data_IF_133934919008
#
_entry.id   IF_133934919008
#
_cell.length_a   1.000
_cell.length_b   1.000
_cell.length_c   1.000
_cell.angle_alpha   90.00
_cell.angle_beta   90.00
_cell.angle_gamma   90.00
#
_symmetry.space_group_name_H-M   'P 1'
#
loop_
_entity.id
_entity.type
_entity.pdbx_description
1 polymer ?
#
# COMPACT_ATOMS: atom_id res chain seq x y z
N UNK A 1 18.87 12.95 -3.12
CA UNK A 1 19.60 13.14 -4.02
C UNK A 1 20.67 12.24 -4.22
N UNK A 2 20.94 11.00 -5.13
CA UNK A 2 21.41 9.89 -5.19
C UNK A 2 23.24 9.73 -5.10
N UNK A 3 23.65 9.64 -4.28
CA UNK A 3 25.46 9.51 -4.25
C UNK A 3 26.48 8.76 -5.19
N UNK A 4 27.43 8.53 -5.69
CA UNK A 4 28.30 8.26 -6.55
C UNK A 4 28.36 6.81 -5.85
N UNK A 5 28.94 6.76 -4.81
CA UNK A 5 28.81 6.21 -3.43
C UNK A 5 27.94 4.89 -3.49
N UNK A 6 26.46 4.94 -3.64
CA UNK A 6 25.36 4.75 -3.83
C UNK A 6 25.17 4.17 -5.09
N UNK A 7 25.39 4.88 -5.96
CA UNK A 7 25.40 4.11 -7.16
C UNK A 7 26.46 2.75 -7.20
N UNK A 8 27.43 3.21 -7.15
CA UNK A 8 28.69 2.39 -7.69
C UNK A 8 28.43 0.97 -6.71
N UNK A 9 27.86 1.02 -5.32
CA UNK A 9 27.74 -0.26 -4.69
C UNK A 9 26.76 -0.60 -4.93
N UNK A 10 25.35 -0.01 -4.96
CA UNK A 10 24.48 -1.01 -5.83
C UNK A 10 24.41 -1.79 -7.18
N UNK A 11 25.23 -0.98 -7.83
CA UNK A 11 25.73 -1.62 -9.06
C UNK A 11 26.69 -2.73 -8.77
N UNK A 12 27.79 -3.08 -8.17
CA UNK A 12 28.76 -3.91 -7.96
C UNK A 12 27.64 -5.61 -7.66
N UNK A 13 26.88 -4.97 -6.44
CA UNK A 13 25.84 -6.10 -5.74
C UNK A 13 25.16 -6.65 -6.59
N UNK A 14 24.73 -5.76 -8.03
CA UNK A 14 23.87 -6.50 -9.21
C UNK A 14 24.78 -7.43 -10.26
N UNK A 15 25.89 -7.24 -9.56
CA UNK A 15 26.57 -7.76 -11.08
C UNK A 15 26.97 -6.90 -12.17
N UNK A 16 26.89 -5.58 -11.97
CA UNK A 16 26.65 -4.59 -12.98
C UNK A 16 27.85 -4.12 -13.71
N UNK A 17 28.64 -4.39 -15.02
CA UNK A 17 29.48 -3.39 -15.12
C UNK A 17 29.10 -1.81 -15.33
N UNK A 18 29.92 -0.84 -15.28
CA UNK A 18 29.60 0.65 -15.64
C UNK A 18 28.98 0.67 -16.99
N UNK A 19 29.30 -0.24 -18.13
CA UNK A 19 28.63 -0.18 -19.53
C UNK A 19 27.30 -0.66 -19.38
N UNK A 20 26.98 -1.79 -18.67
CA UNK A 20 25.89 -2.64 -18.90
C UNK A 20 24.81 -1.60 -18.21
N UNK A 21 25.20 -0.97 -16.92
CA UNK A 21 24.40 0.17 -16.51
C UNK A 21 24.04 1.29 -17.20
N UNK A 22 25.17 1.70 -17.88
CA UNK A 22 24.72 2.95 -19.05
C UNK A 22 23.71 2.48 -19.99
N UNK A 23 23.69 1.02 -20.16
CA UNK A 23 22.82 0.73 -21.88
C UNK A 23 21.13 0.87 -20.69
N UNK A 24 21.56 0.10 -19.73
CA UNK A 24 20.30 -0.05 -19.37
C UNK A 24 19.20 1.58 -19.02
N UNK A 25 19.95 2.83 -18.56
CA UNK A 25 19.70 3.95 -18.72
C UNK A 25 19.82 4.90 -19.46
N UNK A 26 19.67 4.48 -20.56
CA UNK A 26 20.82 4.88 -22.04
C UNK A 26 20.94 6.15 -21.97
N UNK A 27 22.65 6.18 -21.74
CA UNK A 27 23.56 6.94 -20.90
C UNK A 27 25.04 6.14 -21.46
N UNK A 28 26.39 7.21 -21.83
CA UNK A 28 27.22 6.84 -22.52
C UNK A 28 28.00 5.81 -20.54
N UNK A 29 29.00 5.50 -20.86
CA UNK A 29 29.57 4.37 -20.06
C UNK A 29 30.13 5.76 -18.88
N UNK A 30 30.85 6.31 -19.82
CA UNK A 30 31.49 7.73 -19.30
C UNK A 30 30.63 8.81 -18.40
N UNK A 31 29.69 9.19 -18.25
CA UNK A 31 28.23 9.17 -17.81
C UNK A 31 27.93 8.16 -16.45
N UNK A 32 28.27 6.90 -16.26
CA UNK A 32 27.77 6.31 -15.20
C UNK A 32 29.58 6.84 -14.23
N UNK A 33 30.49 6.67 -15.17
CA UNK A 33 31.76 6.77 -14.03
C UNK A 33 31.82 7.99 -13.62
N UNK A 34 31.38 8.98 -14.50
CA UNK A 34 31.21 10.49 -13.55
C UNK A 34 30.23 10.65 -12.74
N UNK A 35 29.35 10.16 -12.18
CA UNK A 35 28.25 9.73 -11.42
C UNK A 35 29.17 8.79 -10.68
N UNK A 36 29.26 7.73 -10.90
CA UNK A 36 30.31 7.43 -9.28
C UNK A 36 31.09 8.32 -8.39
N UNK A 37 31.75 9.01 -8.96
CA UNK A 37 32.94 9.99 -8.33
C UNK A 37 32.10 10.87 -8.09
N UNK A 38 31.17 11.61 -8.18
CA UNK A 38 30.39 12.67 -7.92
C UNK A 38 30.71 13.60 -8.81
N UNK A 39 31.44 13.31 -9.76
CA UNK A 39 31.91 14.54 -10.80
C UNK A 39 31.00 15.40 -11.06
N UNK A 40 29.82 14.51 -11.54
CA UNK A 40 28.34 15.20 -11.86
C UNK A 40 27.46 14.28 -11.54
N UNK A 41 25.81 15.15 -11.35
CA UNK A 41 24.96 14.35 -10.59
C UNK A 41 24.06 14.05 -11.96
N UNK A 42 23.28 12.68 -11.70
CA UNK A 42 22.49 12.44 -12.65
C UNK A 42 21.36 13.30 -13.14
N UNK A 43 20.36 13.93 -14.21
CA UNK A 43 19.44 14.54 -14.27
C UNK A 43 18.17 13.89 -13.16
N UNK A 44 17.15 14.51 -12.97
CA UNK A 44 16.30 13.97 -12.06
C UNK A 44 15.73 12.62 -12.81
N UNK A 45 15.01 12.99 -13.55
CA UNK A 45 14.80 11.71 -14.49
C UNK A 45 15.66 10.66 -14.43
N UNK A 46 16.86 10.51 -14.86
CA UNK A 46 17.91 9.57 -14.65
C UNK A 46 18.34 9.08 -13.69
N UNK A 47 18.32 10.10 -12.26
CA UNK A 47 18.55 9.48 -10.94
C UNK A 47 17.29 8.76 -10.51
N UNK A 48 15.80 9.02 -11.23
CA UNK A 48 14.51 7.91 -10.75
C UNK A 48 14.55 6.54 -11.46
N UNK A 49 15.44 6.70 -12.65
CA UNK A 49 15.73 5.25 -13.29
C UNK A 49 17.22 4.35 -12.38
N UNK A 50 17.61 5.28 -12.02
CA UNK A 50 19.02 4.61 -11.07
C UNK A 50 18.61 3.91 -9.89
N UNK A 51 17.10 4.78 -9.21
CA UNK A 51 16.61 3.93 -8.30
C UNK A 51 16.13 2.93 -8.59
N UNK A 52 15.25 2.70 -9.28
CA UNK A 52 14.61 1.64 -9.73
C UNK A 52 15.36 0.40 -10.40
N UNK A 53 16.33 0.41 -10.98
CA UNK A 53 17.13 -0.14 -11.89
C UNK A 53 18.20 -1.08 -10.73
N UNK A 54 18.84 -0.01 -10.33
CA UNK A 54 19.54 -0.68 -8.81
C UNK A 54 19.25 -0.95 -7.58
N UNK A 55 17.58 -0.74 -7.60
CA UNK A 55 17.03 -1.09 -6.09
C UNK A 55 17.23 -0.43 -4.75
N UNK A 56 18.01 0.57 -5.25
CA UNK A 56 18.39 1.55 -4.57
C UNK A 56 17.39 2.20 -3.35
N UNK A 57 16.96 2.29 -2.35
CA UNK A 57 15.98 2.66 -1.45
C UNK A 57 15.90 3.99 -1.59
N UNK A 58 14.94 4.85 -2.24
CA UNK A 58 14.61 5.85 -2.80
C UNK A 58 14.67 6.98 -1.43
N UNK A 59 14.31 6.27 -0.27
CA UNK A 59 14.77 7.29 1.02
C UNK A 59 15.94 6.65 1.54
N UNK A 60 16.52 7.69 2.33
CA UNK A 60 17.97 6.66 3.09
C UNK A 60 17.40 6.13 4.34
N UNK A 61 18.04 5.28 4.50
CA UNK A 61 16.81 4.12 5.50
C UNK A 61 17.80 5.64 6.72
N UNK A 62 16.97 6.43 7.53
CA UNK A 62 16.99 6.74 8.37
C UNK A 62 16.34 6.29 9.76
N UNK A 63 15.99 5.00 9.89
CA UNK A 63 15.83 4.00 10.89
C UNK A 63 14.23 4.25 11.00
N UNK A 64 13.48 4.88 10.17
CA UNK A 64 12.05 5.34 10.20
C UNK A 64 11.38 4.90 8.36
N UNK A 65 11.91 4.83 7.20
CA UNK A 65 11.46 4.46 6.04
C UNK A 65 12.50 3.28 5.23
N UNK A 66 12.68 2.17 5.63
CA UNK A 66 13.25 1.29 5.29
C UNK A 66 12.49 0.79 3.53
N UNK A 67 13.52 0.62 2.74
CA UNK A 67 12.89 0.06 1.41
C UNK A 67 11.81 0.78 0.95
N UNK A 68 11.18 2.03 1.28
CA UNK A 68 9.51 2.37 0.84
C UNK A 68 9.00 2.24 1.55
N UNK A 69 8.90 0.90 2.77
CA UNK A 69 7.85 0.80 3.72
C UNK A 69 7.59 2.00 5.07
N UNK A 70 6.33 2.20 4.93
CA UNK A 70 5.96 2.75 6.12
C UNK A 70 6.00 2.38 7.44
N UNK A 71 6.16 0.65 7.53
CA UNK A 71 6.28 0.38 8.92
C UNK A 71 6.73 -0.95 8.41
N UNK A 72 7.70 -1.81 9.73
CA UNK A 72 8.58 -3.08 9.47
C UNK A 72 7.20 -3.89 9.47
N UNK A 73 7.20 -5.02 9.02
CA UNK A 73 6.25 -5.76 8.82
C UNK A 73 6.47 -7.46 10.17
N UNK A 74 7.52 -7.69 10.43
CA UNK A 74 7.74 -8.05 11.55
C UNK A 74 7.14 -7.84 13.22
N UNK A 75 7.05 -6.08 13.16
CA UNK A 75 6.99 -5.71 14.04
C UNK A 75 5.60 -5.43 14.21
N UNK A 76 4.97 -4.92 12.70
CA UNK A 76 3.79 -5.07 12.67
C UNK A 76 2.54 -6.16 12.86
N UNK A 77 3.44 -7.48 12.63
CA UNK A 77 2.62 -8.91 12.67
C UNK A 77 3.19 -9.20 14.32
N UNK A 78 3.96 -9.07 14.79
CA UNK A 78 4.44 -9.25 16.24
C UNK A 78 3.43 -8.54 16.91
N UNK A 79 3.20 -7.12 16.88
CA UNK A 79 2.31 -6.43 17.52
C UNK A 79 0.39 -6.94 17.54
N UNK A 80 0.73 -6.88 16.14
CA UNK A 80 -1.29 -8.09 15.89
C UNK A 80 -1.42 -9.48 16.61
N UNK A 81 -0.69 -10.00 16.50
CA UNK A 81 -0.36 -11.15 17.26
C UNK A 81 -0.76 -11.00 18.40
N UNK A 82 0.73 -10.20 19.45
CA UNK A 82 0.03 -10.09 20.65
C UNK A 82 -1.20 -9.49 21.01
N UNK A 83 -2.10 -8.48 20.34
CA UNK A 83 -3.27 -7.77 20.67
C UNK A 83 -4.63 -8.63 20.62
N UNK A 84 -4.53 -9.08 18.92
CA UNK A 84 -5.07 -10.65 18.81
C UNK A 84 -5.47 -11.76 19.82
N UNK A 85 -4.16 -12.46 20.38
CA UNK A 85 -4.05 -13.20 21.23
C UNK A 85 -5.26 -12.96 22.82
N UNK A 86 -4.66 -12.16 22.65
CA UNK A 86 -4.74 -11.20 24.11
C UNK A 86 -6.66 -10.68 24.26
N UNK A 87 -7.27 -10.56 23.30
CA UNK A 87 -8.60 -9.37 22.86
C UNK A 87 -9.85 -10.96 22.48
N UNK A 88 -10.85 -10.77 22.16
CA UNK A 88 -11.77 -10.92 21.71
C UNK A 88 -11.77 -11.05 20.19
N UNK A 89 -10.55 -11.44 19.43
CA UNK A 89 -10.18 -11.43 18.35
C UNK A 89 -10.12 -12.93 17.31
N UNK A 90 -10.71 -13.67 17.54
CA UNK A 90 -10.17 -15.16 17.17
C UNK A 90 -10.03 -15.07 15.28
N UNK A 91 -11.26 -14.64 14.82
CA UNK A 91 -11.31 -14.45 13.44
C UNK A 91 -10.13 -13.54 12.82
N UNK A 92 -9.97 -12.48 13.70
CA UNK A 92 -8.73 -11.70 13.01
C UNK A 92 -7.26 -12.48 13.22
N UNK A 93 -7.39 -13.24 14.40
CA UNK A 93 -5.96 -13.80 14.49
C UNK A 93 -5.85 -14.97 13.94
N UNK A 94 -6.96 -15.49 13.44
CA UNK A 94 -6.93 -16.62 11.97
C UNK A 94 -6.57 -16.16 10.87
N UNK A 95 -6.86 -15.16 10.18
CA UNK A 95 -7.17 -14.12 9.30
C UNK A 95 -5.79 -13.59 8.59
N UNK A 96 -5.02 -13.03 10.03
CA UNK A 96 -3.46 -12.73 10.40
C UNK A 96 -2.84 -13.78 9.81
N UNK A 97 -2.91 -15.43 10.14
CA UNK A 97 -2.20 -16.15 9.16
C UNK A 97 -2.23 -16.49 8.16
N UNK A 98 -3.83 -16.62 7.91
CA UNK A 98 -3.72 -16.77 6.21
C UNK A 98 -4.03 -15.86 4.96
N UNK A 99 -3.62 -14.59 5.82
CA UNK A 99 -3.63 -13.26 5.28
C UNK A 99 -1.83 -13.17 4.60
N UNK A 100 -1.35 -14.10 5.63
CA UNK A 100 0.53 -14.14 5.20
C UNK A 100 0.84 -15.37 4.81
N UNK A 101 0.22 -16.43 4.33
CA UNK A 101 0.35 -17.56 3.46
C UNK A 101 -0.06 -17.26 2.03
N UNK A 102 -1.23 -16.70 2.29
CA UNK A 102 -1.64 -16.15 0.86
C UNK A 102 -1.12 -15.66 -0.15
N UNK A 103 -0.16 -14.33 0.66
CA UNK A 103 0.35 -13.32 0.08
C UNK A 103 2.03 -13.95 -0.12
N UNK A 104 2.64 -14.87 0.75
CA UNK A 104 3.66 -15.91 0.33
C UNK A 104 4.00 -15.13 -0.98
N UNK A 105 5.38 -14.53 -0.82
CA UNK A 105 6.37 -14.50 -2.44
C UNK A 105 5.71 -12.92 -2.72
N UNK A 106 4.44 -12.59 -2.57
CA UNK A 106 4.07 -11.74 -3.53
C UNK A 106 4.90 -10.08 -3.18
N UNK A 107 4.88 -9.25 -4.07
CA UNK A 107 5.14 -7.83 -4.00
C UNK A 107 4.21 -6.96 -4.20
N UNK A 108 4.61 -5.96 -3.55
CA UNK A 108 3.93 -4.51 -4.51
C UNK A 108 4.66 -4.12 -5.35
N UNK A 109 3.87 -3.03 -5.95
CA UNK A 109 4.34 -2.07 -7.20
C UNK A 109 4.89 -0.99 -6.51
N UNK A 110 6.14 -0.39 -7.04
CA UNK A 110 6.88 -0.98 -7.89
C UNK A 110 7.59 -2.29 -7.80
N UNK A 111 7.63 -3.33 -8.00
CA UNK A 111 8.57 -4.29 -7.42
C UNK A 111 9.90 -4.63 -7.58
N UNK A 112 10.50 -3.44 -8.30
CA UNK A 112 12.13 -2.69 -7.80
C UNK A 112 12.52 -2.29 -6.28
N UNK A 113 11.03 -1.98 -5.37
CA UNK A 113 11.47 -1.54 -3.69
C UNK A 113 11.26 -3.10 -2.88
N UNK A 114 11.14 -4.22 -3.73
CA UNK A 114 11.01 -5.42 -3.00
C UNK A 114 9.93 -5.52 -1.55
N UNK A 115 9.33 -4.49 -1.37
CA UNK A 115 8.44 -4.46 -0.75
C UNK A 115 7.05 -5.56 -0.54
N UNK A 116 7.29 -6.73 0.24
CA UNK A 116 6.39 -7.43 0.55
C UNK A 116 4.56 -7.27 0.36
N UNK A 117 3.94 -7.81 -0.21
CA UNK A 117 3.16 -7.72 -0.41
C UNK A 117 2.20 -7.60 1.11
N UNK A 118 2.29 -8.23 2.03
CA UNK A 118 1.63 -8.35 3.38
C UNK A 118 1.40 -7.02 4.04
N UNK A 119 2.91 -6.36 3.98
CA UNK A 119 2.96 -4.88 4.19
C UNK A 119 1.58 -4.11 4.42
N UNK A 120 0.63 -4.17 3.25
CA UNK A 120 -0.46 -3.90 3.16
C UNK A 120 -1.58 -3.83 4.22
N UNK A 121 -1.75 -5.11 4.00
CA UNK A 121 -2.90 -5.70 5.13
C UNK A 121 -2.66 -5.07 6.87
N UNK A 122 -0.85 -5.32 7.18
CA UNK A 122 -0.63 -5.50 8.68
C UNK A 122 -0.71 -4.03 8.72
N UNK A 123 -0.40 -2.75 7.60
CA UNK A 123 -0.34 -1.27 8.33
C UNK A 123 -2.34 -0.78 8.22
N UNK A 124 -2.86 -1.26 7.52
CA UNK A 124 -4.24 -1.10 7.40
C UNK A 124 -4.87 -1.74 8.81
N UNK A 125 -4.17 -2.83 9.43
CA UNK A 125 -4.81 -3.51 10.53
C UNK A 125 -4.45 -2.48 11.80
N UNK A 126 -3.16 -2.58 12.13
CA UNK A 126 -2.61 -1.46 12.94
C UNK A 126 -3.04 -0.54 12.81
N UNK A 127 -3.36 0.29 11.75
CA UNK A 127 -4.26 1.81 11.65
C UNK A 127 -5.55 1.19 11.61
N UNK A 128 -6.54 0.70 12.01
CA UNK A 128 -7.96 0.19 12.52
C UNK A 128 -7.28 0.34 14.03
N UNK A 129 -6.49 -0.34 14.57
CA UNK A 129 -6.33 -0.27 16.08
C UNK A 129 -5.94 0.65 16.72
N UNK A 130 -4.92 1.64 15.97
CA UNK A 130 -4.40 3.00 16.15
C UNK A 130 -6.03 3.88 16.31
N UNK A 131 -7.07 4.01 15.42
CA UNK A 131 -7.87 4.69 15.60
C UNK A 131 -9.47 4.08 16.27
N UNK A 132 -8.88 2.88 17.62
CA UNK A 132 -10.10 2.02 18.14
C UNK A 132 -10.81 1.19 17.94
N UNK A 133 -10.68 0.94 16.76
CA UNK A 133 -11.21 -0.32 16.13
C UNK A 133 -10.99 -1.53 16.16
N UNK A 134 -12.17 -2.11 17.17
CA UNK A 134 -12.06 -3.30 18.14
C UNK A 134 -12.58 -4.17 17.61
N UNK A 135 -13.49 -4.54 16.07
CA UNK A 135 -14.30 -5.56 15.84
C UNK A 135 -13.48 -6.51 15.30
N UNK A 136 -13.91 -7.64 15.68
CA UNK A 136 -13.04 -8.81 14.66
C UNK A 136 -13.40 -9.36 13.67
N UNK A 137 -14.78 -9.34 13.18
CA UNK A 137 -15.10 -9.34 11.68
C UNK A 137 -14.39 -8.25 11.24
N UNK A 138 -14.72 -6.55 11.43
CA UNK A 138 -13.76 -5.82 10.71
C UNK A 138 -12.37 -6.22 10.07
N UNK A 139 -11.61 -6.27 11.52
CA UNK A 139 -10.00 -6.85 11.48
C UNK A 139 -9.50 -8.06 10.28
N UNK A 140 -10.06 -8.85 10.65
CA UNK A 140 -10.20 -10.09 9.98
C UNK A 140 -10.59 -9.66 8.23
N UNK A 141 -11.54 -8.48 7.97
CA UNK A 141 -11.97 -8.09 6.47
C UNK A 141 -10.44 -7.52 6.50
N UNK A 142 -10.05 -6.54 7.07
CA UNK A 142 -9.00 -5.67 6.44
C UNK A 142 -7.86 -6.59 6.15
N UNK A 143 -7.39 -7.82 6.97
CA UNK A 143 -6.57 -8.40 6.49
C UNK A 143 -6.77 -9.19 5.06
N UNK A 144 -8.19 -9.75 4.70
CA UNK A 144 -8.09 -10.95 3.99
C UNK A 144 -8.70 -9.64 2.32
N UNK A 145 -9.05 -8.57 2.57
CA UNK A 145 -9.28 -7.95 1.60
C UNK A 145 -9.27 -7.68 -0.07
N UNK A 146 -7.95 -8.29 0.21
CA UNK A 146 -7.32 -8.39 -1.31
C UNK A 146 -7.11 -9.98 -1.67
N UNK A 147 -7.10 -10.55 -0.71
CA UNK A 147 -6.95 -12.16 -0.77
C UNK A 147 -7.76 -12.41 -2.00
N UNK A 148 -9.24 -12.47 -2.43
CA UNK A 148 -9.85 -12.79 -3.77
C UNK A 148 -9.22 -12.33 -4.58
N UNK A 149 -9.00 -10.80 -4.85
CA UNK A 149 -8.77 -9.98 -6.00
C UNK A 149 -7.64 -10.75 -6.02
N UNK A 150 -5.92 -11.11 -5.52
CA UNK A 150 -5.01 -11.10 -6.06
C UNK A 150 -4.32 -12.74 -5.79
N UNK A 151 -4.97 -13.73 -4.26
CA UNK A 151 -4.58 -14.99 -4.48
C UNK A 151 -5.83 -15.77 -5.69
N UNK A 152 -6.58 -15.33 -6.27
CA UNK A 152 -7.30 -16.17 -6.72
C UNK A 152 -8.49 -17.16 -6.49
N UNK A 153 -8.55 -16.84 -4.63
CA UNK A 153 -9.54 -17.10 -3.75
C UNK A 153 -11.28 -16.68 -3.77
N UNK A 154 -11.78 -17.58 -4.16
CA UNK A 154 -13.07 -16.64 -4.31
C UNK A 154 -13.59 -16.46 -2.98
N UNK A 155 -14.19 -15.57 -2.45
CA UNK A 155 -14.67 -14.93 -1.18
C UNK A 155 -15.24 -15.78 -0.45
N UNK A 156 -16.15 -16.63 -1.21
CA UNK A 156 -17.63 -17.31 -0.29
C UNK A 156 -16.97 -18.55 0.23
N UNK A 157 -15.38 -18.99 -0.30
CA UNK A 157 -14.66 -20.03 -0.17
C UNK A 157 -13.80 -19.93 0.91
N UNK A 158 -13.67 -18.38 1.45
CA UNK A 158 -12.65 -18.45 2.34
C UNK A 158 -13.41 -19.11 3.31
N UNK A 159 -12.27 -19.90 4.69
CA UNK A 159 -12.92 -20.58 6.18
C UNK A 159 -12.77 -19.43 6.91
N UNK A 160 -13.66 -18.31 6.96
CA UNK A 160 -14.45 -17.57 7.96
C UNK A 160 -15.83 -17.55 7.99
N UNK A 161 -16.28 -16.59 8.79
CA UNK A 161 -17.42 -16.15 8.78
C UNK A 161 -18.59 -16.01 8.03
N UNK A 162 -19.64 -16.06 7.67
CA UNK A 162 -20.56 -15.72 6.55
C UNK A 162 -20.39 -13.68 6.41
N UNK A 163 -20.30 -13.00 7.69
CA UNK A 163 -19.85 -11.88 7.64
C UNK A 163 -18.97 -11.23 7.06
N UNK A 164 -17.77 -11.96 7.40
CA UNK A 164 -16.34 -11.94 6.71
C UNK A 164 -16.01 -12.08 5.13
N UNK A 165 -16.96 -13.27 4.59
CA UNK A 165 -16.67 -13.47 3.21
C UNK A 165 -18.18 -12.69 2.58
N UNK A 166 -18.73 -11.70 3.13
CA UNK A 166 -19.57 -11.44 2.26
C UNK A 166 -18.82 -9.33 2.17
N UNK A 167 -18.25 -9.18 3.28
CA UNK A 167 -17.59 -8.00 3.55
C UNK A 167 -16.64 -8.25 2.34
N UNK A 168 -15.38 -9.54 2.04
CA UNK A 168 -14.42 -9.25 1.57
C UNK A 168 -15.06 -9.40 -0.18
N UNK A 169 -16.26 -10.14 -0.01
CA UNK A 169 -16.81 -9.99 -1.70
C UNK A 169 -17.64 -8.37 -1.75
N UNK A 170 -18.46 -8.02 -0.97
CA UNK A 170 -18.38 -6.48 -1.47
C UNK A 170 -16.98 -5.71 -1.79
N UNK A 171 -15.77 -5.44 -1.52
CA UNK A 171 -14.71 -4.58 -1.82
C UNK A 171 -13.79 -5.50 -2.67
N UNK A 172 -14.19 -6.57 -3.31
CA UNK A 172 -13.18 -7.17 -4.30
C UNK A 172 -13.72 -6.56 -5.41
N UNK A 173 -13.07 -5.81 -6.19
CA UNK A 173 -13.45 -5.70 -7.75
C UNK A 173 -13.67 -6.57 -8.67
N UNK A 174 -15.10 -6.11 -9.08
CA UNK A 174 -15.09 -7.55 -10.37
C UNK A 174 -14.10 -7.11 -11.50
N UNK A 175 -13.88 -8.65 -12.10
CA UNK A 175 -13.23 -9.10 -12.94
C UNK A 175 -13.54 -8.44 -14.64
N UNK A 176 -15.16 -8.52 -14.53
CA UNK A 176 -16.39 -8.61 -15.88
C UNK A 176 -17.34 -7.86 -15.52
N UNK A 177 -17.59 -6.94 -17.04
CA UNK A 177 -19.11 -5.98 -16.16
C UNK A 177 -18.96 -5.18 -15.28
N UNK A 178 -17.97 -4.63 -15.29
CA UNK A 178 -17.36 -3.55 -14.41
C UNK A 178 -18.51 -1.87 -14.21
N UNK A 179 -19.11 -1.97 -13.04
CA UNK A 179 -19.54 -0.09 -13.01
C UNK A 179 -19.13 -0.06 -12.02
N UNK A 180 -18.29 1.24 -11.53
CA UNK A 180 -17.73 1.50 -10.97
C UNK A 180 -19.46 1.97 -9.78
N UNK A 181 -19.88 2.93 -10.35
CA UNK A 181 -20.98 3.75 -9.46
C UNK A 181 -21.81 2.51 -8.53
N UNK A 182 -21.81 1.41 -9.55
CA UNK A 182 -22.80 0.48 -8.61
C UNK A 182 -21.53 -0.09 -8.16
N UNK A 183 -20.77 -0.85 -7.93
CA UNK A 183 -19.72 -1.25 -7.04
C UNK A 183 -19.52 -0.38 -5.84
N UNK A 184 -19.66 1.20 -5.56
CA UNK A 184 -19.61 1.85 -4.86
C UNK A 184 -20.75 1.90 -3.83
N UNK A 185 -21.93 2.30 -4.84
CA UNK A 185 -23.43 2.38 -4.61
C UNK A 185 -23.61 0.67 -3.50
N UNK A 186 -22.82 -0.51 -3.76
CA UNK A 186 -23.39 -1.73 -3.35
C UNK A 186 -22.35 -1.30 -1.91
N UNK A 187 -21.28 -1.34 -1.61
CA UNK A 187 -20.24 -0.97 -0.54
C UNK A 187 -20.79 -0.18 0.46
N UNK A 188 -21.54 1.43 0.12
CA UNK A 188 -22.48 2.01 0.82
C UNK A 188 -23.07 1.43 1.47
N UNK A 189 -24.18 0.41 1.04
CA UNK A 189 -24.95 -0.34 1.89
C UNK A 189 -24.76 -1.40 3.59
N UNK A 190 -23.28 -1.55 3.26
CA UNK A 190 -22.06 -2.02 4.94
C UNK A 190 -21.23 -0.83 5.13
N UNK A 191 -21.56 -0.28 6.75
CA UNK A 191 -20.47 0.32 7.26
C UNK A 191 -18.87 -0.26 6.97
N UNK A 192 -19.06 -1.87 7.51
CA UNK A 192 -18.18 -2.45 7.58
C UNK A 192 -16.86 -2.00 6.52
N UNK A 193 -18.00 -2.85 5.10
CA UNK A 193 -17.14 -2.56 4.16
C UNK A 193 -16.61 -1.19 3.62
N UNK A 194 -17.54 -0.16 3.57
CA UNK A 194 -16.97 1.32 3.93
C UNK A 194 -16.47 1.91 4.58
N UNK A 195 -15.47 0.80 6.06
CA UNK A 195 -14.39 1.25 6.59
C UNK A 195 -13.56 0.43 5.78
N UNK A 196 -13.47 -0.60 5.36
CA UNK A 196 -11.88 -1.49 5.13
C UNK A 196 -11.88 -0.49 3.59
N UNK A 197 -12.98 0.04 2.64
CA UNK A 197 -12.50 0.55 1.63
C UNK A 197 -12.00 1.69 1.88
N UNK A 198 -12.01 2.80 3.19
CA UNK A 198 -11.35 4.40 3.45
C UNK A 198 -10.23 3.86 3.55
N UNK A 199 -9.95 2.77 5.03
CA UNK A 199 -8.85 2.24 5.65
C UNK A 199 -7.51 1.98 4.40
N UNK A 200 -8.22 1.05 3.41
CA UNK A 200 -7.40 0.46 1.84
C UNK A 200 -7.07 1.87 1.59
N UNK A 201 -8.35 3.04 1.04
CA UNK A 201 -7.55 4.00 -0.13
C UNK A 201 -6.77 5.06 0.90
N UNK A 202 -6.81 4.98 2.36
CA UNK A 202 -5.52 5.77 3.18
C UNK A 202 -4.74 5.73 3.05
N UNK A 203 -4.42 4.16 2.92
CA UNK A 203 -2.85 3.33 2.99
C UNK A 203 -2.72 3.64 1.69
N UNK A 204 -3.06 3.34 0.63
CA UNK A 204 -2.50 3.59 -0.72
C UNK A 204 -2.28 4.93 -1.48
N UNK A 205 -3.12 6.02 -0.63
CA UNK A 205 -3.00 7.71 -1.13
C UNK A 205 -1.64 8.14 -0.11
N UNK A 206 -1.23 7.50 0.89
CA UNK A 206 -0.39 7.78 1.31
C UNK A 206 1.50 7.15 0.88
N UNK A 207 1.41 6.37 0.08
CA UNK A 207 2.08 5.63 -0.77
C UNK A 207 2.21 5.95 -1.91
N UNK A 208 1.04 6.71 -2.45
CA UNK A 208 0.93 6.67 -4.07
C UNK A 208 2.70 7.52 -4.95
N UNK A 209 2.71 8.39 -3.81
CA UNK A 209 4.12 9.00 -4.49
C UNK A 209 5.29 8.31 -4.93
N UNK A 210 5.22 7.19 -3.84
CA UNK A 210 6.49 6.01 -4.26
C UNK A 210 6.07 5.39 -5.18
N UNK A 211 4.97 5.11 -5.35
CA UNK A 211 4.65 3.54 -5.79
C UNK A 211 3.38 3.46 -7.09
N UNK A 212 2.97 5.03 -7.64
CA UNK A 212 2.29 5.30 -8.86
C UNK A 212 2.40 5.90 -9.89
N UNK A 213 2.57 5.81 -11.37
CA UNK A 213 2.76 6.79 -12.21
C UNK A 213 1.63 8.05 -12.33
N UNK A 214 1.91 9.11 -12.83
CA UNK A 214 1.49 10.29 -12.63
C UNK A 214 -0.12 10.06 -13.18
N UNK A 215 -0.07 9.25 -14.27
CA UNK A 215 -1.71 9.09 -14.92
C UNK A 215 -2.13 8.21 -13.56
N UNK A 216 -1.76 7.50 -12.99
CA UNK A 216 -2.70 6.29 -12.20
C UNK A 216 -2.97 7.00 -10.60
N UNK A 217 -1.70 7.96 -10.44
CA UNK A 217 -2.61 9.22 -9.34
C UNK A 217 -3.28 10.11 -9.36
N UNK A 218 -3.31 10.53 -10.59
CA UNK A 218 -4.72 11.37 -11.22
C UNK A 218 -6.06 10.67 -11.30
N UNK A 219 -6.03 9.23 -11.76
CA UNK A 219 -7.50 8.54 -11.24
C UNK A 219 -7.79 8.20 -9.82
N UNK A 220 -6.73 8.00 -9.19
CA UNK A 220 -6.88 7.74 -7.89
C UNK A 220 -7.24 8.72 -6.92
N UNK A 221 -6.92 9.94 -7.47
CA UNK A 221 -7.42 11.49 -6.70
C UNK A 221 -9.03 11.59 -7.27
N UNK A 222 -9.17 10.99 -8.42
CA UNK A 222 -10.86 11.51 -9.40
C UNK A 222 -11.36 10.69 -8.44
N UNK A 223 -10.96 9.13 -8.60
CA UNK A 223 -12.02 8.18 -7.67
C UNK A 223 -12.42 8.39 -6.16
N UNK A 224 -11.29 9.03 -6.03
CA UNK A 224 -11.42 8.92 -4.15
C UNK A 224 -12.36 10.58 -4.16
N UNK A 225 -11.95 11.59 -5.08
CA UNK A 225 -12.97 12.76 -4.64
C UNK A 225 -14.38 12.02 -5.45
N UNK A 226 -14.70 11.54 -6.45
CA UNK A 226 -16.02 11.26 -6.87
C UNK A 226 -16.55 10.24 -5.50
N UNK A 227 -16.16 9.14 -4.80
CA UNK A 227 -16.90 8.14 -4.61
C UNK A 227 -16.70 8.39 -2.67
N UNK A 228 -15.30 8.57 -2.21
CA UNK A 228 -15.08 7.89 -0.63
C UNK A 228 -15.82 9.45 -0.42
N UNK A 229 -16.03 10.39 -0.06
CA UNK A 229 -17.25 11.11 0.68
C UNK A 229 -18.35 9.94 1.04
N UNK A 230 -18.99 9.68 0.25
CA UNK A 230 -20.09 8.54 0.40
C UNK A 230 -19.92 7.93 1.42
N UNK A 231 -19.07 7.13 1.55
CA UNK A 231 -19.08 5.96 2.28
C UNK A 231 -18.08 6.29 3.23
N UNK A 232 -17.30 7.53 3.78
CA UNK A 232 -17.05 8.32 5.07
C UNK A 232 -18.19 8.73 5.49
N UNK A 233 -19.54 9.37 4.70
CA UNK A 233 -20.71 9.72 5.24
C UNK A 233 -21.23 8.78 6.30
N UNK A 234 -21.34 7.50 5.42
CA UNK A 234 -21.45 5.87 5.77
C UNK A 234 -21.42 5.75 7.83
N UNK A 235 -19.87 5.77 7.63
CA UNK A 235 -19.40 4.83 8.66
C UNK A 235 -19.26 6.23 9.84
N UNK A 236 -19.63 7.60 9.57
CA UNK A 236 -19.63 8.73 10.31
C UNK A 236 -20.92 8.75 11.03
N UNK A 237 -22.05 7.80 10.09
CA UNK A 237 -23.27 7.64 10.98
C UNK A 237 -23.30 6.73 12.06
N UNK A 238 -22.47 5.64 11.98
CA UNK A 238 -22.28 4.68 13.27
C UNK A 238 -21.24 5.40 14.38
N UNK A 239 -22.24 5.38 15.95
CA UNK A 239 -21.14 6.30 16.41
C UNK A 239 -20.11 5.60 16.97
N UNK A 240 -20.64 4.33 17.04
CA UNK A 240 -18.41 3.67 17.17
C UNK A 240 -17.25 4.14 16.56
N UNK A 241 -17.60 4.01 15.05
CA UNK A 241 -17.09 5.07 14.32
C UNK A 241 -16.99 6.09 13.71
N UNK A 242 -16.97 7.29 14.60
CA UNK A 242 -17.04 8.43 14.57
C UNK A 242 -15.74 9.10 14.41
N UNK A 243 -14.90 8.91 15.48
CA UNK A 243 -13.69 9.19 15.73
C UNK A 243 -12.87 8.72 14.07
N UNK A 244 -12.75 7.53 14.01
CA UNK A 244 -11.96 6.77 12.45
C UNK A 244 -12.54 7.48 11.41
N UNK A 245 -14.09 7.43 11.05
CA UNK A 245 -14.38 8.56 10.38
C UNK A 245 -13.88 10.32 10.47
N UNK A 246 -13.82 10.31 11.39
CA UNK A 246 -12.93 12.19 11.16
C UNK A 246 -11.62 11.83 10.78
N UNK A 247 -11.37 10.98 11.56
CA UNK A 247 -9.50 10.56 10.84
C UNK A 247 -9.28 10.53 9.75
N UNK A 248 -9.95 9.78 9.60
CA UNK A 248 -9.91 9.02 7.88
C UNK A 248 -10.38 10.38 6.55
N UNK A 249 -11.08 10.75 7.19
CA UNK A 249 -11.85 11.76 6.26
C UNK A 249 -10.55 13.16 6.15
N UNK A 250 -9.59 13.20 7.36
CA UNK A 250 -8.73 14.54 7.40
C UNK A 250 -7.26 13.87 6.84
N UNK A 251 -7.18 12.88 6.97
CA UNK A 251 -5.73 11.91 6.31
C UNK A 251 -6.22 11.77 4.85
N UNK A 252 -7.16 11.67 4.29
CA UNK A 252 -7.61 11.51 2.61
C UNK A 252 -7.39 12.52 2.55
N UNK A 253 -8.00 13.89 2.97
CA UNK A 253 -8.04 14.66 2.06
C UNK A 253 -6.80 15.91 2.34
N UNK A 254 -6.23 15.77 3.80
CA UNK A 254 -4.46 16.67 3.73
C UNK A 254 -3.54 15.64 2.17
N UNK A 255 -3.82 14.26 2.18
CA UNK A 255 -2.88 13.53 1.29
C UNK A 255 -3.59 14.15 -0.48
N UNK A 256 -4.57 14.21 -0.28
CA UNK A 256 -4.82 14.62 -1.84
C UNK A 256 -4.54 15.63 -2.25
N UNK A 257 -4.47 17.02 -1.22
CA UNK A 257 -3.81 18.29 -1.36
C UNK A 257 -2.77 18.05 -1.68
N UNK A 258 -2.09 17.81 -1.03
CA UNK A 258 -0.87 17.42 -1.00
C UNK A 258 -0.26 16.68 -2.31
N UNK A 259 -0.92 15.41 -2.90
CA UNK A 259 -0.76 15.12 -4.14
C UNK A 259 -1.02 15.93 -5.55
N UNK A 260 -1.86 16.70 -5.14
CA UNK A 260 -2.43 17.77 -6.02
C UNK A 260 -1.09 18.71 -6.26
N UNK A 261 0.12 18.99 -5.48
CA UNK A 261 0.70 20.16 -5.08
C UNK A 261 1.99 19.94 -5.53
N UNK A 262 2.36 17.93 -6.40
CA UNK A 262 3.43 17.65 -6.44
C UNK A 262 3.48 17.90 -8.04
N UNK A 263 4.46 18.71 -8.45
CA UNK A 263 5.00 19.02 -9.71
C UNK A 263 4.93 17.58 -10.46
N UNK A 264 4.11 17.23 -11.62
CA UNK A 264 3.82 16.55 -12.68
C UNK A 264 5.07 16.88 -13.79
#
# INVERSE_FOLDING_TARGET
MITGKQISEARKRKGLTQAALAELIDVSPEAVSKWERDAYSPSPEKEERLYHILGIPFLEDDGTLNNGRLFDEDHMSAFLKGKMSNGPFPEALKALTYAKEKHEGQLRKPISLQIPYINHPLTMTCHAFAMGLEDDVLLAALLLHDVSEDCGVPAESLPFSKEVQDIVKLVTKPKHEFSESAYYAAIAKNPKACMVKCIDRCNNVSGMAIGFAAERMQDYIEETEKYYPELLKVIKGVPEYNNAAWLLSYQIRSLLLTAKRIPR
#
